data_IF_805285780597
#
_entry.id   IF_805285780597
#
_cell.length_a   1.000
_cell.length_b   1.000
_cell.length_c   1.000
_cell.angle_alpha   90.00
_cell.angle_beta   90.00
_cell.angle_gamma   90.00
#
_symmetry.space_group_name_H-M   'P 1'
#
loop_
_entity.id
_entity.type
_entity.pdbx_description
1 polymer ?
#
# COMPACT_ATOMS: atom_id res chain seq x y z
N UNK A 1 1.07 -19.83 -22.59
CA UNK A 1 2.38 -19.47 -22.77
C UNK A 1 3.43 -19.30 -21.67
N UNK A 2 4.66 -19.90 -21.56
CA UNK A 2 5.77 -19.46 -20.59
C UNK A 2 5.45 -17.74 -20.75
N UNK A 3 5.18 -17.26 -19.64
CA UNK A 3 5.70 -15.57 -19.39
C UNK A 3 6.62 -15.45 -19.78
N UNK A 4 7.01 -14.38 -20.57
CA UNK A 4 8.65 -14.01 -21.12
C UNK A 4 9.36 -13.66 -19.87
N UNK A 5 10.28 -14.28 -19.57
CA UNK A 5 11.15 -13.69 -18.68
C UNK A 5 11.19 -12.04 -18.94
N UNK A 6 11.07 -11.07 -17.65
CA UNK A 6 11.28 -9.71 -17.89
C UNK A 6 12.88 -9.67 -17.50
N UNK A 7 13.70 -9.40 -18.29
CA UNK A 7 14.78 -9.10 -18.24
C UNK A 7 15.38 -7.91 -17.91
N UNK A 8 14.55 -7.15 -18.40
CA UNK A 8 14.15 -5.57 -17.64
C UNK A 8 14.00 -5.87 -16.42
N UNK A 9 13.19 -6.55 -15.27
CA UNK A 9 12.94 -6.06 -14.11
C UNK A 9 14.01 -6.62 -13.39
N UNK A 10 14.95 -7.97 -13.43
CA UNK A 10 16.26 -8.31 -12.69
C UNK A 10 17.12 -7.53 -12.83
N UNK A 11 17.03 -6.73 -14.09
CA UNK A 11 18.48 -5.74 -14.49
C UNK A 11 18.00 -4.72 -13.19
N UNK A 12 17.12 -4.07 -13.49
CA UNK A 12 16.74 -2.79 -12.33
C UNK A 12 16.61 -3.48 -10.89
N UNK A 13 16.43 -5.00 -10.55
CA UNK A 13 16.71 -5.24 -9.56
C UNK A 13 18.17 -5.35 -9.11
N UNK A 14 18.79 -5.58 -9.88
CA UNK A 14 20.25 -5.74 -9.70
C UNK A 14 21.31 -4.48 -9.42
N UNK A 15 20.78 -3.45 -10.63
CA UNK A 15 21.09 -1.83 -10.44
C UNK A 15 20.83 -1.72 -8.86
N UNK A 16 19.62 -1.70 -8.37
CA UNK A 16 19.42 -1.00 -7.50
C UNK A 16 19.68 -1.72 -5.86
N UNK A 17 20.35 -3.04 -5.68
CA UNK A 17 20.45 -3.88 -4.98
C UNK A 17 22.39 -3.68 -5.01
N UNK A 18 22.68 -3.23 -5.93
CA UNK A 18 24.09 -2.81 -5.78
C UNK A 18 24.12 -0.79 -5.12
N UNK A 19 23.10 0.04 -5.35
CA UNK A 19 22.83 1.25 -5.03
C UNK A 19 23.01 1.01 -3.48
N UNK A 20 21.62 0.46 -3.10
CA UNK A 20 21.10 0.13 -1.70
C UNK A 20 21.26 -1.62 -1.60
N UNK A 21 22.17 -2.15 -1.05
CA UNK A 21 22.21 -3.06 -0.47
C UNK A 21 21.22 -3.81 0.30
N UNK A 22 20.42 -4.56 -0.01
CA UNK A 22 19.19 -5.69 0.71
C UNK A 22 17.96 -4.77 0.10
N UNK A 23 18.20 -3.96 -1.13
CA UNK A 23 16.69 -2.53 -1.34
C UNK A 23 15.72 -4.03 -1.84
N UNK A 24 15.91 -4.74 -2.90
CA UNK A 24 14.99 -5.92 -3.54
C UNK A 24 15.15 -7.31 -2.86
N UNK A 25 14.15 -7.34 -2.36
CA UNK A 25 14.30 -8.90 -1.83
C UNK A 25 13.81 -10.31 -2.83
N UNK A 26 13.43 -9.65 -3.39
CA UNK A 26 12.77 -10.64 -4.92
C UNK A 26 11.95 -9.56 -5.88
N UNK A 27 11.51 -10.06 -7.16
CA UNK A 27 11.27 -10.01 -8.43
C UNK A 27 9.90 -10.79 -8.91
N UNK A 28 9.23 -10.58 -9.54
CA UNK A 28 8.26 -11.65 -10.00
C UNK A 28 7.44 -11.18 -11.43
N UNK A 29 7.16 -11.71 -12.23
CA UNK A 29 5.92 -11.16 -13.21
C UNK A 29 4.90 -12.15 -13.71
N UNK A 30 3.63 -11.92 -12.95
CA UNK A 30 2.72 -12.12 -12.60
C UNK A 30 0.92 -11.48 -13.56
N UNK A 31 0.52 -11.86 -14.51
CA UNK A 31 -0.85 -11.50 -15.29
C UNK A 31 -0.22 -10.34 -15.94
N UNK A 32 0.89 -10.33 -16.53
CA UNK A 32 1.31 -8.80 -17.44
C UNK A 32 2.11 -7.85 -16.69
N UNK A 33 2.23 -8.15 -15.45
CA UNK A 33 2.91 -7.31 -14.06
C UNK A 33 3.93 -7.96 -13.89
N UNK A 34 5.09 -6.45 -14.00
CA UNK A 34 6.25 -6.84 -13.69
C UNK A 34 5.94 -6.25 -12.09
N UNK A 35 6.57 -6.62 -11.30
CA UNK A 35 6.90 -6.57 -9.53
C UNK A 35 7.99 -7.07 -9.22
N UNK A 36 8.60 -5.21 -8.42
CA UNK A 36 9.78 -5.77 -7.06
C UNK A 36 9.31 -5.87 -6.09
N UNK A 37 9.52 -6.59 -5.02
CA UNK A 37 9.59 -6.89 -3.55
C UNK A 37 10.93 -5.94 -3.07
N UNK A 38 10.78 -4.93 -2.14
CA UNK A 38 11.22 -4.50 -1.71
C UNK A 38 11.42 -4.13 0.24
N UNK A 39 12.20 -4.64 0.23
CA UNK A 39 12.65 -4.27 1.88
C UNK A 39 11.67 -3.03 2.58
N UNK A 40 10.91 -3.13 3.46
CA UNK A 40 10.14 -1.87 3.89
C UNK A 40 10.70 -0.71 4.22
N UNK A 41 11.79 -0.90 4.68
CA UNK A 41 13.16 0.32 5.34
C UNK A 41 13.65 0.79 4.05
N UNK A 42 13.45 -0.01 2.72
CA UNK A 42 14.13 0.99 1.69
C UNK A 42 12.93 1.35 0.67
N UNK A 43 11.92 1.38 0.95
CA UNK A 43 11.18 1.65 0.27
C UNK A 43 10.81 2.98 -0.91
N UNK A 44 11.31 3.74 0.10
CA UNK A 44 11.38 5.62 -0.19
C UNK A 44 12.65 5.36 -0.90
N UNK A 45 13.75 4.80 -0.65
CA UNK A 45 14.71 4.36 -1.78
C UNK A 45 15.00 4.31 -2.81
N UNK A 46 13.96 3.12 -2.77
CA UNK A 46 13.45 2.58 -4.36
C UNK A 46 12.67 3.51 -4.66
N UNK A 47 11.94 3.94 -4.58
CA UNK A 47 10.66 4.92 -5.37
C UNK A 47 11.35 5.91 -5.60
N UNK A 48 12.22 6.66 -5.29
CA UNK A 48 13.21 7.53 -5.44
C UNK A 48 14.40 7.54 -6.73
N UNK A 49 14.47 6.92 -6.16
CA UNK A 49 15.81 6.24 -7.50
C UNK A 49 14.86 5.85 -8.94
N UNK A 50 13.94 4.78 -8.68
CA UNK A 50 13.23 4.42 -9.74
C UNK A 50 12.71 5.62 -10.48
N UNK A 51 12.26 6.72 -9.66
CA UNK A 51 11.57 8.02 -10.41
C UNK A 51 12.73 8.93 -11.47
N UNK A 52 13.73 9.01 -10.29
CA UNK A 52 14.74 10.02 -10.75
C UNK A 52 15.83 9.49 -11.80
N UNK A 53 16.10 8.07 -11.68
CA UNK A 53 17.62 7.63 -12.52
C UNK A 53 16.93 7.88 -14.39
N UNK A 54 17.91 8.02 -14.81
CA UNK A 54 17.84 8.12 -16.54
C UNK A 54 17.43 6.79 -16.94
N UNK A 55 16.83 6.81 -17.43
CA UNK A 55 16.10 5.42 -18.40
C UNK A 55 15.27 4.75 -17.67
N UNK A 56 15.21 4.52 -15.96
CA UNK A 56 13.68 4.05 -15.43
C UNK A 56 12.87 5.18 -15.56
N UNK A 57 13.02 6.40 -14.97
CA UNK A 57 12.51 7.46 -15.04
C UNK A 57 10.18 7.29 -14.83
N UNK A 58 10.41 6.52 -13.79
CA UNK A 58 8.84 6.40 -13.39
C UNK A 58 8.32 7.35 -12.16
N UNK A 59 8.31 8.31 -13.06
CA UNK A 59 7.69 9.78 -12.48
C UNK A 59 6.16 9.86 -12.28
N UNK A 60 5.54 8.55 -12.30
CA UNK A 60 3.74 8.78 -12.18
C UNK A 60 3.61 7.63 -11.45
N UNK A 61 2.52 7.86 -10.28
CA UNK A 61 2.50 7.31 -8.84
C UNK A 61 0.63 6.94 -9.84
N UNK A 62 0.31 6.14 -9.95
CA UNK A 62 -0.72 5.51 -10.31
C UNK A 62 -1.72 4.90 -9.18
N UNK A 63 -1.18 4.40 -8.21
CA UNK A 63 -2.04 4.37 -6.87
C UNK A 63 -0.76 3.58 -5.93
N UNK A 64 -1.68 3.93 -4.62
CA UNK A 64 -0.96 3.52 -3.65
C UNK A 64 -1.96 2.48 -2.95
N UNK A 65 -1.80 1.26 -2.31
CA UNK A 65 -2.84 0.20 -1.92
C UNK A 65 -2.45 -0.64 -0.87
N UNK A 66 -3.35 -1.45 0.11
CA UNK A 66 -2.68 -2.16 0.66
C UNK A 66 -3.09 -3.76 0.58
N UNK A 67 -2.86 -5.01 1.07
CA UNK A 67 -3.50 -6.15 1.32
C UNK A 67 -3.15 -6.70 2.38
N UNK A 68 -4.09 -7.00 2.89
CA UNK A 68 -3.70 -8.28 4.02
C UNK A 68 -3.83 -10.05 3.49
N UNK A 69 -2.82 -10.41 3.29
CA UNK A 69 -2.38 -11.77 3.24
C UNK A 69 -2.59 -12.72 4.35
N UNK A 70 -3.40 -12.59 5.06
CA UNK A 70 -3.77 -13.95 6.76
C UNK A 70 -4.67 -15.14 5.63
N UNK A 71 -3.73 -16.06 5.82
CA UNK A 71 -3.14 -16.23 7.13
C UNK A 71 -1.17 -16.35 6.94
N UNK A 72 -1.20 -15.65 5.43
CA UNK A 72 0.13 -15.59 5.15
C UNK A 72 1.48 -14.75 5.68
N UNK A 73 2.45 -15.15 5.76
CA UNK A 73 3.35 -14.13 6.36
C UNK A 73 4.20 -13.94 4.76
N UNK A 74 4.96 -12.79 5.21
CA UNK A 74 4.27 -11.57 5.78
C UNK A 74 2.83 -11.01 5.70
N UNK A 75 2.08 -10.72 6.66
CA UNK A 75 0.61 -10.32 6.55
C UNK A 75 0.14 -9.37 5.42
N UNK A 76 1.05 -8.14 5.85
CA UNK A 76 0.10 -7.04 4.54
C UNK A 76 1.14 -6.71 3.72
N UNK A 77 0.83 -6.01 2.79
CA UNK A 77 1.32 -5.66 1.74
C UNK A 77 1.07 -4.47 1.42
N UNK A 78 1.76 -3.44 0.98
CA UNK A 78 1.99 -2.29 0.19
C UNK A 78 2.36 -2.04 -1.06
N UNK A 79 1.42 -1.65 -2.06
CA UNK A 79 1.72 -1.94 -3.20
C UNK A 79 1.78 -0.27 -3.89
N UNK A 80 2.78 -0.03 -5.04
CA UNK A 80 3.14 1.22 -5.08
C UNK A 80 2.66 0.70 -6.95
N UNK A 81 2.02 1.35 -7.85
CA UNK A 81 1.61 1.24 -8.96
C UNK A 81 2.44 2.85 -9.92
N UNK A 82 3.87 2.29 -10.62
CA UNK A 82 4.31 3.33 -11.04
C UNK A 82 3.97 3.46 -13.00
N UNK A 83 4.38 4.56 -13.24
CA UNK A 83 4.21 4.45 -14.90
C UNK A 83 5.63 5.07 -15.22
N UNK A 84 6.45 4.88 -16.16
CA UNK A 84 7.00 5.31 -16.84
C UNK A 84 6.39 6.11 -18.56
N UNK A 85 6.07 7.37 -18.21
CA UNK A 85 4.97 7.60 -19.35
C UNK A 85 5.89 7.64 -20.80
N UNK A 86 7.35 8.25 -20.64
CA UNK A 86 7.69 8.30 -22.44
C UNK A 86 7.90 6.44 -23.04
N UNK A 87 7.93 5.52 -22.37
CA UNK A 87 7.68 4.21 -22.64
C UNK A 87 6.49 3.46 -22.63
N UNK A 88 5.62 3.65 -22.12
CA UNK A 88 4.49 3.24 -21.25
C UNK A 88 4.20 1.92 -20.61
N UNK A 89 5.12 2.17 -20.01
CA UNK A 89 5.51 0.73 -18.95
C UNK A 89 5.46 1.19 -17.87
N UNK A 90 4.82 -0.40 -16.98
CA UNK A 90 4.19 -0.43 -15.30
C UNK A 90 4.89 -1.00 -14.70
N UNK A 91 5.28 -0.80 -13.73
CA UNK A 91 6.11 -1.60 -12.39
C UNK A 91 5.25 -1.15 -11.35
N UNK A 92 5.40 -2.65 -10.47
CA UNK A 92 4.79 -2.73 -9.02
C UNK A 92 5.59 -2.44 -8.14
N UNK A 93 5.86 -1.83 -7.13
CA UNK A 93 6.66 -1.88 -6.59
C UNK A 93 5.72 -2.62 -4.91
N UNK A 94 5.91 -3.75 -4.13
CA UNK A 94 5.64 -4.05 -3.12
C UNK A 94 6.64 -4.08 -1.91
N UNK A 95 6.51 -3.73 -0.68
CA UNK A 95 6.53 -3.46 0.53
C UNK A 95 5.89 -4.40 1.42
N UNK A 96 6.59 -5.80 1.76
CA UNK A 96 5.81 -6.84 2.65
C UNK A 96 6.02 -6.25 4.02
N UNK A 97 5.18 -6.18 4.74
CA UNK A 97 4.97 -6.02 5.90
C UNK A 97 4.75 -7.04 6.85
N UNK A 98 5.75 -7.58 7.78
CA UNK A 98 5.01 -8.32 8.87
C UNK A 98 3.95 -7.97 9.98
N UNK A 99 2.78 -8.35 10.87
CA UNK A 99 2.17 -8.48 11.34
C UNK A 99 2.76 -8.12 13.21
N UNK A 100 3.23 -7.26 13.69
CA UNK A 100 3.70 -6.87 14.77
C UNK A 100 2.84 -7.12 15.77
N UNK A 101 1.83 -7.75 16.17
CA UNK A 101 1.29 -8.16 16.85
C UNK A 101 0.46 -7.12 17.98
N UNK A 102 -0.37 -7.73 18.67
CA UNK A 102 -1.00 -7.12 19.86
C UNK A 102 -1.52 -5.45 19.35
N UNK A 103 -1.28 -4.70 19.82
CA UNK A 103 -1.52 -3.37 19.64
C UNK A 103 -0.85 -2.13 18.84
N UNK A 104 0.49 -3.09 18.35
CA UNK A 104 1.28 -2.38 17.75
C UNK A 104 0.72 -2.22 16.19
N UNK A 105 0.71 -1.20 15.41
CA UNK A 105 0.38 -1.37 14.05
C UNK A 105 1.78 -1.32 13.19
N UNK A 106 1.78 -1.77 12.04
CA UNK A 106 2.27 -1.77 11.03
C UNK A 106 2.72 -0.37 10.41
N UNK A 107 4.21 -0.08 10.04
CA UNK A 107 4.78 0.89 9.70
C UNK A 107 5.64 1.01 8.45
N UNK A 108 5.25 1.92 7.78
CA UNK A 108 6.45 2.21 6.43
C UNK A 108 6.67 3.76 6.13
N UNK A 109 7.66 4.19 5.72
CA UNK A 109 7.66 5.52 5.45
C UNK A 109 7.22 5.86 4.56
N UNK A 110 6.36 7.40 4.46
CA UNK A 110 5.58 8.21 3.60
C UNK A 110 6.36 8.52 1.90
N UNK A 111 5.95 8.15 1.14
CA UNK A 111 6.61 8.66 0.00
C UNK A 111 5.52 9.85 -0.64
N UNK A 112 5.08 10.83 0.04
CA UNK A 112 4.15 12.27 -0.10
C UNK A 112 4.88 12.93 -0.97
N UNK A 113 6.08 13.11 0.04
CA UNK A 113 7.48 14.38 -0.95
C UNK A 113 8.21 13.67 -2.20
N UNK A 114 7.75 12.65 -2.46
CA UNK A 114 8.33 12.03 -3.91
C UNK A 114 6.86 12.17 -5.04
N UNK A 115 5.86 11.41 -4.54
CA UNK A 115 4.73 11.41 -4.87
C UNK A 115 3.43 12.46 -3.80
N UNK A 116 3.26 13.51 -4.22
CA UNK A 116 2.20 14.19 -3.67
C UNK A 116 0.85 13.58 -4.10
N UNK A 117 0.52 12.82 -5.13
CA UNK A 117 -0.39 12.02 -5.28
C UNK A 117 -0.79 10.89 -4.24
N UNK A 118 0.03 10.52 -3.13
CA UNK A 118 0.05 9.61 -2.50
C UNK A 118 -0.59 9.45 -0.96
N UNK A 119 -0.55 11.45 -0.82
CA UNK A 119 -1.31 11.55 0.10
C UNK A 119 -2.52 11.04 0.84
N UNK A 120 -3.72 11.11 -0.25
CA UNK A 120 -5.27 10.50 0.26
C UNK A 120 -4.74 8.60 0.14
N UNK A 121 -4.32 8.09 -0.81
CA UNK A 121 -4.01 7.41 -0.87
C UNK A 121 -3.13 6.11 0.37
N UNK A 122 -2.35 6.82 0.78
CA UNK A 122 -1.86 6.66 2.12
C UNK A 122 -2.49 6.41 3.28
N UNK A 123 -3.21 7.53 3.55
CA UNK A 123 -4.43 7.95 4.31
C UNK A 123 -5.86 6.67 3.83
N UNK A 124 -6.14 6.28 2.81
CA UNK A 124 -6.94 5.36 2.63
C UNK A 124 -6.33 3.63 3.28
N UNK A 125 -5.17 3.29 2.46
CA UNK A 125 -4.36 2.60 3.19
C UNK A 125 -4.66 2.32 4.84
N UNK A 126 -3.85 3.58 5.60
CA UNK A 126 -4.24 3.64 7.64
C UNK A 126 -5.65 3.47 7.60
N UNK A 127 -6.49 4.31 7.07
CA UNK A 127 -7.63 3.98 7.38
C UNK A 127 -8.51 2.55 7.23
N UNK A 128 -7.81 1.46 6.64
CA UNK A 128 -9.17 0.56 6.28
C UNK A 128 -7.46 -0.77 6.74
N UNK A 129 -6.75 -0.99 6.88
CA UNK A 129 -5.42 -1.58 7.33
C UNK A 129 -5.20 -1.28 8.46
N UNK A 130 -4.92 0.03 9.13
CA UNK A 130 -4.15 0.57 9.96
C UNK A 130 -2.23 0.74 9.73
N UNK A 131 -1.95 0.50 8.38
CA UNK A 131 -0.86 0.92 8.29
C UNK A 131 -0.35 2.13 8.53
N UNK A 132 0.73 2.68 9.57
CA UNK A 132 1.22 3.89 9.75
C UNK A 132 2.62 4.13 8.80
N UNK A 133 1.88 5.65 8.28
CA UNK A 133 2.94 6.05 7.19
C UNK A 133 3.67 7.32 8.17
N UNK A 134 5.37 6.87 8.29
CA UNK A 134 6.13 7.55 8.61
C UNK A 134 5.93 8.75 8.07
N UNK A 135 6.39 10.10 8.77
CA UNK A 135 6.46 11.47 7.73
C UNK A 135 5.15 11.78 7.05
N UNK A 136 4.30 11.28 6.93
CA UNK A 136 2.54 11.82 6.33
C UNK A 136 2.14 13.38 7.53
N UNK A 137 2.01 14.20 5.96
CA UNK A 137 2.16 15.38 6.82
C UNK A 137 0.64 15.05 7.60
N UNK A 138 -0.29 14.35 7.40
CA UNK A 138 -1.86 14.73 7.94
C UNK A 138 -2.47 13.12 7.41
N UNK A 139 -2.16 12.41 8.66
CA UNK A 139 -2.12 10.75 8.74
C UNK A 139 -3.53 10.70 9.48
N UNK A 140 -4.73 10.61 9.03
CA UNK A 140 -5.69 10.70 9.98
C UNK A 140 -6.99 9.98 9.08
N UNK A 141 -7.97 9.09 9.44
CA UNK A 141 -8.98 8.84 8.60
C UNK A 141 -9.45 9.54 7.66
N UNK A 142 -10.08 8.49 6.66
CA UNK A 142 -10.57 9.52 5.38
C UNK A 142 -12.09 9.19 4.96
N UNK A 143 -12.46 8.01 4.83
CA UNK A 143 -13.56 7.13 4.31
C UNK A 143 -14.28 6.77 5.64
N UNK A 144 -13.63 6.57 6.88
CA UNK A 144 -14.74 5.64 7.95
C UNK A 144 -14.37 6.84 9.28
N UNK A 145 -16.04 7.32 9.80
CA UNK A 145 -15.73 8.16 10.62
C UNK A 145 -14.47 7.92 11.37
N UNK A 146 -14.37 9.38 12.11
CA UNK A 146 -12.67 9.79 13.33
C UNK A 146 -13.10 8.51 14.26
N UNK A 147 -13.77 8.36 14.91
CA UNK A 147 -14.18 7.36 15.82
C UNK A 147 -14.34 6.11 16.21
N UNK A 148 -14.60 5.96 14.63
CA UNK A 148 -15.04 4.30 14.06
C UNK A 148 -13.57 3.41 14.66
N UNK A 149 -13.61 2.64 15.51
CA UNK A 149 -12.97 1.65 15.85
C UNK A 149 -12.43 0.01 14.54
N UNK A 150 -10.88 0.02 15.23
CA UNK A 150 -10.96 -0.88 14.17
C UNK A 150 -10.38 -1.00 12.61
N UNK A 151 -10.19 -1.80 12.12
CA UNK A 151 -9.51 -1.51 10.16
C UNK A 151 -10.13 -3.03 9.63
N UNK A 152 -11.59 -1.95 8.85
CA UNK A 152 -12.72 -2.89 8.22
C UNK A 152 -11.94 -3.77 7.01
N UNK A 153 -10.98 -3.57 6.72
CA UNK A 153 -10.37 -4.26 5.01
C UNK A 153 -9.45 -5.66 5.93
N UNK A 154 -9.25 -5.39 7.05
CA UNK A 154 -8.30 -6.81 7.98
C UNK A 154 -9.27 -7.92 7.28
N UNK A 155 -8.73 -8.69 7.53
CA UNK A 155 -8.94 -10.19 6.92
C UNK A 155 -9.45 -10.90 8.67
N UNK A 156 -9.37 -10.69 9.65
CA UNK A 156 -9.57 -11.06 10.89
C UNK A 156 -11.16 -10.00 11.42
N UNK A 157 -11.17 -9.10 10.73
CA UNK A 157 -12.17 -7.52 11.42
C UNK A 157 -13.59 -8.63 11.00
N UNK A 158 -14.17 -8.66 12.13
CA UNK A 158 -15.63 -9.28 12.93
C UNK A 158 -16.57 -9.04 11.44
N UNK A 159 -16.87 -10.05 10.83
CA UNK A 159 -18.07 -9.39 9.85
C UNK A 159 -19.30 -9.75 10.49
N UNK A 160 -19.96 -8.62 10.46
CA UNK A 160 -21.38 -8.14 10.72
C UNK A 160 -21.43 -8.04 12.66
N UNK A 161 -21.00 -6.65 12.93
CA UNK A 161 -20.72 -5.98 14.33
C UNK A 161 -20.48 -4.63 14.36
N UNK A 162 -20.99 -4.13 13.28
CA UNK A 162 -20.57 -2.69 12.55
C UNK A 162 -21.72 -1.91 13.34
N UNK A 163 -22.13 -1.15 14.65
CA UNK A 163 -23.11 -0.47 14.89
C UNK A 163 -23.25 0.69 13.88
N UNK A 164 -24.52 0.31 13.31
CA UNK A 164 -25.70 0.69 12.25
C UNK A 164 -26.28 2.12 12.76
N UNK A 165 -25.05 3.04 12.65
CA UNK A 165 -26.10 4.17 13.01
C UNK A 165 -27.47 4.65 12.15
N UNK A 166 -28.36 3.49 11.85
CA UNK A 166 -29.82 4.62 11.53
C UNK A 166 -29.62 6.08 12.54
N UNK A 167 -29.83 7.07 12.02
CA UNK A 167 -30.69 8.27 12.33
C UNK A 167 -31.75 7.49 13.73
N UNK A 168 -31.95 6.49 13.87
CA UNK A 168 -33.62 6.21 14.50
C UNK A 168 -32.55 5.39 15.67
N UNK A 169 -32.67 5.98 17.17
CA UNK A 169 -32.36 4.69 18.29
C UNK A 169 -33.58 3.86 18.28
N UNK A 170 -33.59 3.05 18.36
CA UNK A 170 -33.99 1.45 18.76
C UNK A 170 -35.05 2.06 19.96
N UNK A 171 -34.87 3.29 20.45
CA UNK A 171 -35.62 3.79 21.64
C UNK A 171 -37.10 4.42 21.09
N UNK A 172 -36.47 5.30 20.49
CA UNK A 172 -37.59 6.25 19.32
C UNK A 172 -38.28 5.77 17.98
N UNK A 173 -39.20 5.04 17.97
CA UNK A 173 -39.92 5.34 16.68
C UNK A 173 -40.25 6.42 16.36
N UNK A 174 -40.18 6.60 15.31
CA UNK A 174 -40.72 7.85 14.67
C UNK A 174 -42.02 8.04 14.61
N UNK A 175 -42.33 8.87 15.40
CA UNK A 175 -43.73 9.29 15.44
C UNK A 175 -44.82 8.61 13.77
N UNK A 176 -44.39 8.78 12.95
CA UNK A 176 -44.83 8.66 11.44
C UNK A 176 -44.59 7.01 11.23
N UNK A 177 -44.27 6.22 11.70
CA UNK A 177 -44.42 4.75 12.28
C UNK A 177 -45.70 3.96 12.78
N UNK A 178 -46.22 4.85 13.75
CA UNK A 178 -47.78 4.49 14.19
C UNK A 178 -49.07 4.01 13.19
#
# INVERSE_FOLDING_TARGET
>A
MPVPDAPGLELIAQELNGKFEGSVLDTYYEHDQAALVVSPTRVVDALRWLRDTPGQEYRFLSSVHAADYLPAEPRFGVHYELLCMSRVERLRVKAALPDPGGEKLPELDSCVELFPTAEFQEREAYDFFGIVFRGHPDLRRILMPEDYEGWPQRRDFPMGGEPVLYTHNEVETPAWWE
#
